data_IF_486386543727
#
_entry.id   IF_486386543727
#
_cell.length_a   1.000
_cell.length_b   1.000
_cell.length_c   1.000
_cell.angle_alpha   90.00
_cell.angle_beta   90.00
_cell.angle_gamma   90.00
#
_symmetry.space_group_name_H-M   'P 1'
#
loop_
_entity.id
_entity.type
_entity.pdbx_description
1 polymer ?
#
# COMPACT_ATOMS: atom_id res chain seq x y z
N UNK A 1 -5.13 -27.98 -10.06
CA UNK A 1 -3.97 -28.49 -9.29
C UNK A 1 -2.84 -29.31 -10.43
N UNK A 2 -3.50 -29.95 -11.56
CA UNK A 2 -2.20 -30.90 -12.61
C UNK A 2 -1.34 -29.36 -13.02
N UNK A 3 -1.94 -28.29 -13.84
CA UNK A 3 -1.39 -26.99 -14.07
C UNK A 3 -0.12 -26.39 -13.20
N UNK A 4 -0.58 -26.07 -12.30
CA UNK A 4 0.08 -25.66 -11.16
C UNK A 4 1.08 -26.84 -10.86
N UNK A 5 1.28 -27.73 -10.86
CA UNK A 5 2.26 -28.93 -10.68
C UNK A 5 3.01 -28.76 -12.06
N UNK A 6 2.73 -28.68 -12.82
CA UNK A 6 3.59 -28.91 -14.35
C UNK A 6 4.16 -27.65 -14.17
N UNK A 7 3.41 -26.21 -13.91
CA UNK A 7 4.16 -24.81 -13.77
C UNK A 7 5.38 -24.60 -12.82
N UNK A 8 5.35 -25.18 -11.79
CA UNK A 8 6.02 -25.40 -10.37
C UNK A 8 7.35 -26.28 -10.17
N UNK A 9 6.95 -27.35 -11.21
CA UNK A 9 7.62 -28.50 -11.37
C UNK A 9 9.21 -28.35 -12.08
N UNK A 10 9.76 -26.95 -12.65
CA UNK A 10 10.32 -26.86 -13.29
C UNK A 10 11.50 -25.97 -12.81
N UNK A 11 13.12 -26.59 -12.55
CA UNK A 11 13.87 -25.64 -11.32
C UNK A 11 14.25 -24.00 -11.52
N UNK A 12 14.23 -23.62 -12.73
CA UNK A 12 14.03 -22.10 -12.63
C UNK A 12 12.52 -21.53 -12.33
N UNK A 13 11.49 -22.09 -12.17
CA UNK A 13 9.97 -21.58 -11.50
C UNK A 13 10.04 -21.51 -10.45
N UNK A 14 10.61 -23.00 -10.11
CA UNK A 14 10.50 -22.96 -8.18
C UNK A 14 11.30 -21.89 -7.87
N UNK A 15 12.33 -21.70 -8.12
CA UNK A 15 13.34 -21.13 -8.00
C UNK A 15 12.88 -19.35 -7.90
N UNK A 16 12.25 -18.97 -9.19
CA UNK A 16 10.80 -17.76 -8.94
C UNK A 16 10.08 -17.60 -8.51
N UNK A 17 9.35 -18.91 -8.10
CA UNK A 17 8.01 -19.00 -6.76
C UNK A 17 8.74 -18.43 -5.76
N UNK A 18 9.96 -19.23 -5.33
CA UNK A 18 10.88 -19.33 -3.76
C UNK A 18 11.34 -16.93 -3.44
N UNK A 19 11.60 -16.62 -4.82
CA UNK A 19 11.98 -15.44 -4.61
C UNK A 19 10.96 -14.35 -4.49
N UNK A 20 9.59 -14.77 -5.55
CA UNK A 20 8.52 -13.82 -5.23
C UNK A 20 7.22 -14.49 -4.19
N UNK A 21 7.91 -15.32 -3.52
CA UNK A 21 7.09 -15.35 -1.93
C UNK A 21 7.51 -14.57 -0.62
N UNK A 22 8.90 -14.20 -1.18
CA UNK A 22 9.30 -13.08 -0.28
C UNK A 22 9.41 -11.61 -0.42
N UNK A 23 9.31 -10.99 -1.75
CA UNK A 23 9.34 -10.22 -2.20
C UNK A 23 8.70 -9.70 -3.64
N UNK A 24 7.63 -8.76 -4.09
CA UNK A 24 7.94 -8.38 -4.95
C UNK A 24 9.02 -7.88 -5.89
N UNK A 25 9.11 -8.51 -7.37
CA UNK A 25 10.30 -7.99 -7.95
C UNK A 25 9.71 -7.98 -9.41
N UNK A 26 10.69 -7.02 -9.96
CA UNK A 26 10.70 -6.62 -11.27
C UNK A 26 11.37 -7.75 -11.96
N UNK A 27 11.22 -7.93 -13.45
CA UNK A 27 11.81 -8.29 -14.35
C UNK A 27 13.63 -8.46 -14.49
N UNK A 28 13.72 -7.46 -14.16
CA UNK A 28 15.02 -6.66 -14.18
C UNK A 28 15.81 -7.33 -12.95
N UNK A 29 15.09 -7.08 -11.85
CA UNK A 29 15.76 -7.63 -10.41
C UNK A 29 15.47 -9.39 -10.13
N UNK A 30 14.38 -9.80 -10.75
CA UNK A 30 14.67 -11.49 -10.90
C UNK A 30 15.58 -11.57 -12.09
N UNK A 31 16.08 -10.84 -13.29
CA UNK A 31 17.88 -11.36 -14.01
C UNK A 31 18.57 -11.65 -13.40
N UNK A 32 18.82 -10.66 -12.11
CA UNK A 32 19.82 -10.14 -11.21
C UNK A 32 19.84 -11.20 -10.22
N UNK A 33 18.96 -11.79 -9.69
CA UNK A 33 19.15 -12.67 -8.72
C UNK A 33 19.62 -14.07 -9.59
N UNK A 34 18.73 -14.05 -10.23
CA UNK A 34 18.63 -15.32 -11.13
C UNK A 34 19.89 -16.01 -11.62
N UNK A 35 21.09 -15.30 -11.77
CA UNK A 35 21.67 -15.16 -13.02
C UNK A 35 21.98 -14.63 -14.14
N UNK A 36 22.76 -13.85 -15.29
CA UNK A 36 21.99 -13.92 -16.50
C UNK A 36 22.22 -14.75 -17.87
N UNK A 37 22.13 -16.15 -17.20
CA UNK A 37 22.32 -17.37 -18.02
C UNK A 37 20.69 -17.71 -18.48
N UNK A 38 19.56 -17.09 -18.03
CA UNK A 38 17.86 -17.27 -18.17
C UNK A 38 17.36 -16.41 -19.14
N UNK A 39 17.68 -16.76 -20.32
CA UNK A 39 17.15 -16.10 -21.91
C UNK A 39 15.75 -16.15 -21.97
N UNK A 40 14.98 -17.55 -20.85
CA UNK A 40 13.97 -17.86 -20.93
C UNK A 40 12.65 -16.95 -20.08
N UNK A 41 13.16 -16.30 -19.14
CA UNK A 41 12.67 -15.78 -17.85
C UNK A 41 11.00 -14.94 -18.23
N UNK A 42 10.69 -14.46 -19.16
CA UNK A 42 9.50 -14.16 -19.62
C UNK A 42 8.52 -14.99 -20.01
N UNK A 43 9.18 -16.56 -20.50
CA UNK A 43 8.50 -17.76 -20.67
C UNK A 43 8.14 -18.23 -19.59
N UNK A 44 8.97 -18.23 -18.47
CA UNK A 44 8.95 -19.07 -16.92
C UNK A 44 7.43 -18.40 -16.30
N UNK A 45 7.69 -16.50 -16.18
CA UNK A 45 6.28 -15.99 -15.50
C UNK A 45 5.78 -16.33 -16.09
N UNK A 46 5.43 -16.06 -17.83
CA UNK A 46 3.82 -16.13 -17.91
C UNK A 46 3.27 -17.60 -18.05
N UNK A 47 4.36 -18.59 -17.72
CA UNK A 47 3.46 -19.84 -17.55
C UNK A 47 3.04 -20.24 -16.12
N UNK A 48 3.85 -19.68 -15.07
CA UNK A 48 3.53 -19.33 -13.56
C UNK A 48 2.08 -18.00 -13.97
N UNK A 49 2.11 -17.17 -14.41
CA UNK A 49 1.00 -16.21 -14.52
C UNK A 49 0.00 -17.01 -14.91
N UNK A 50 -0.04 -17.99 -16.38
CA UNK A 50 -1.27 -18.93 -16.27
C UNK A 50 -1.77 -19.94 -15.43
N UNK A 51 -0.62 -20.20 -14.65
CA UNK A 51 -1.48 -21.01 -13.69
C UNK A 51 -1.75 -20.60 -12.06
N UNK A 52 -1.76 -19.59 -12.22
CA UNK A 52 -2.29 -18.79 -11.14
C UNK A 52 -1.52 -18.77 -10.12
N UNK A 53 -0.26 -18.88 -9.87
CA UNK A 53 0.93 -19.18 -9.34
C UNK A 53 1.19 -17.79 -8.78
N UNK A 54 1.48 -16.73 -9.73
CA UNK A 54 1.96 -15.47 -9.84
C UNK A 54 1.00 -14.85 -10.39
N UNK A 55 0.82 -13.26 -10.00
CA UNK A 55 0.18 -12.59 -10.19
C UNK A 55 1.52 -11.13 -11.33
N UNK A 56 0.68 -10.41 -12.11
CA UNK A 56 1.69 -9.27 -12.89
C UNK A 56 0.82 -8.31 -12.40
N UNK A 57 2.26 -6.84 -12.01
CA UNK A 57 1.80 -5.93 -11.86
C UNK A 57 2.59 -4.95 -12.36
N UNK A 58 1.78 -4.34 -13.52
CA UNK A 58 2.06 -3.35 -14.60
C UNK A 58 2.72 -2.05 -13.38
N UNK A 59 3.52 -1.18 -13.64
CA UNK A 59 4.00 -0.20 -12.58
C UNK A 59 4.77 0.79 -13.51
N UNK A 60 4.18 1.86 -14.32
CA UNK A 60 4.77 2.67 -15.58
C UNK A 60 5.65 2.18 -16.22
N UNK A 61 6.90 2.04 -17.05
CA UNK A 61 7.37 1.62 -17.52
C UNK A 61 8.39 0.10 -17.02
N UNK A 62 7.54 -0.41 -15.32
CA UNK A 62 8.49 -1.43 -14.91
C UNK A 62 7.02 -2.62 -14.95
N UNK A 63 7.41 -3.61 -14.72
CA UNK A 63 6.08 -4.61 -14.46
C UNK A 63 7.30 -5.67 -13.35
N UNK A 64 6.70 -5.89 -12.23
CA UNK A 64 6.54 -6.22 -11.16
C UNK A 64 5.83 -7.96 -10.79
N UNK A 65 6.26 -8.62 -10.61
CA UNK A 65 5.51 -9.87 -9.87
C UNK A 65 5.64 -10.29 -8.71
N UNK A 66 4.74 -10.96 -8.17
CA UNK A 66 4.51 -11.55 -6.85
C UNK A 66 4.06 -12.73 -6.51
N UNK A 67 4.33 -13.69 -5.60
CA UNK A 67 3.31 -14.72 -5.56
C UNK A 67 2.12 -14.77 -5.45
N UNK A 68 1.28 -15.57 -5.98
CA UNK A 68 0.04 -15.22 -5.96
C UNK A 68 -0.86 -15.15 -4.41
N UNK A 69 -1.69 -14.13 -4.58
CA UNK A 69 -2.01 -14.15 -2.95
C UNK A 69 -3.87 -14.57 -2.77
N UNK A 70 -4.48 -15.03 -4.32
CA UNK A 70 -5.41 -15.77 -4.16
C UNK A 70 -5.73 -17.17 -3.29
N UNK A 71 -6.88 -17.11 -3.01
CA UNK A 71 -6.73 -18.37 -2.00
C UNK A 71 -6.09 -19.71 -2.71
N UNK A 72 -6.64 -19.73 -4.22
CA UNK A 72 -5.97 -21.24 -4.47
C UNK A 72 -5.04 -21.23 -4.64
N UNK A 73 -4.00 -20.30 -5.03
CA UNK A 73 -2.27 -19.67 -5.18
C UNK A 73 -1.71 -20.07 -4.14
N UNK A 74 -2.12 -19.38 -3.26
CA UNK A 74 -1.76 -19.35 -1.86
C UNK A 74 -1.27 -20.28 -1.29
N UNK A 75 -2.54 -21.53 -0.84
CA UNK A 75 -2.61 -22.81 -0.18
C UNK A 75 -1.97 -23.61 -1.21
N UNK A 76 -1.71 -23.78 -2.27
CA UNK A 76 -1.10 -24.12 -3.28
C UNK A 76 0.65 -23.76 -3.18
N UNK A 77 0.84 -22.67 -3.04
CA UNK A 77 2.07 -22.54 -2.51
C UNK A 77 2.66 -22.79 -1.39
N UNK A 78 1.90 -22.57 -0.20
CA UNK A 78 2.35 -22.89 1.59
C UNK A 78 2.49 -24.26 1.55
N UNK A 79 1.57 -25.14 1.14
CA UNK A 79 2.05 -26.60 0.82
C UNK A 79 2.93 -27.28 -0.01
N UNK A 80 3.43 -26.51 -1.25
CA UNK A 80 4.56 -27.03 -2.18
C UNK A 80 5.87 -26.58 -0.86
N UNK A 81 6.08 -25.12 -0.73
CA UNK A 81 7.21 -25.21 -0.03
C UNK A 81 6.81 -25.59 1.75
N UNK A 82 6.22 -26.08 2.00
CA UNK A 82 6.15 -26.94 3.57
C UNK A 82 7.09 -28.08 3.16
N UNK A 83 6.85 -28.70 1.79
CA UNK A 83 7.95 -29.96 1.33
C UNK A 83 9.28 -29.93 1.27
N UNK A 84 9.73 -28.52 0.79
CA UNK A 84 10.97 -28.10 0.18
C UNK A 84 12.36 -27.33 1.56
N UNK A 85 13.03 -28.68 1.06
CA UNK A 85 14.61 -28.44 2.53
C UNK A 85 14.67 -26.89 1.81
N UNK A 86 14.66 -25.83 3.15
CA UNK A 86 15.11 -24.37 2.67
C UNK A 86 16.82 -24.17 2.90
N UNK A 87 17.64 -25.52 2.89
CA UNK A 87 19.13 -25.30 2.93
C UNK A 87 19.23 -26.09 1.37
N UNK A 88 18.83 -25.96 0.35
CA UNK A 88 18.32 -26.19 -0.91
C UNK A 88 19.80 -24.93 -1.33
N UNK A 89 20.79 -25.50 -1.62
CA UNK A 89 21.99 -24.23 -2.42
C UNK A 89 21.51 -23.45 -3.09
N UNK A 90 20.94 -23.81 -4.23
CA UNK A 90 20.47 -23.18 -5.19
C UNK A 90 19.63 -21.68 -4.85
N UNK A 91 18.54 -22.17 -3.79
CA UNK A 91 17.48 -21.49 -3.10
C UNK A 91 18.51 -20.51 -2.01
N UNK A 92 19.55 -21.00 -1.21
CA UNK A 92 20.51 -20.30 -0.34
C UNK A 92 20.97 -19.06 -1.24
N UNK A 93 21.72 -19.57 -2.39
CA UNK A 93 22.58 -18.62 -3.09
C UNK A 93 21.24 -17.63 -3.43
N UNK A 94 20.06 -17.58 -4.03
CA UNK A 94 19.16 -16.77 -4.43
C UNK A 94 18.91 -15.41 -3.35
N UNK A 95 18.13 -16.60 -1.96
CA UNK A 95 18.51 -15.45 -1.10
C UNK A 95 19.61 -14.35 -0.70
N UNK A 96 20.75 -15.00 -0.81
CA UNK A 96 21.63 -13.94 -0.76
C UNK A 96 21.83 -13.06 -1.95
N UNK A 97 21.78 -12.56 -2.85
CA UNK A 97 22.02 -12.19 -4.30
C UNK A 97 20.03 -11.64 -4.07
N UNK A 98 19.01 -11.64 -3.43
CA UNK A 98 18.17 -11.30 -3.40
C UNK A 98 18.29 -10.02 -2.22
N UNK A 99 18.95 -10.16 -1.11
CA UNK A 99 19.58 -9.21 -0.17
C UNK A 99 20.70 -8.20 -0.50
N UNK A 100 21.20 -8.83 -1.65
CA UNK A 100 22.25 -7.44 -2.75
C UNK A 100 21.22 -6.67 -3.03
N UNK A 101 20.26 -7.17 -4.18
CA UNK A 101 18.76 -6.01 -4.52
C UNK A 101 18.20 -5.34 -3.95
N UNK A 102 18.54 -6.03 -2.56
CA UNK A 102 17.50 -4.88 -1.66
C UNK A 102 17.84 -3.97 -0.80
N UNK A 103 19.60 -4.14 -0.65
CA UNK A 103 20.63 -3.16 -0.28
C UNK A 103 20.43 -2.25 -0.90
N UNK A 104 20.71 -2.58 -2.63
CA UNK A 104 20.91 -1.82 -3.42
C UNK A 104 19.18 -0.77 -4.22
N UNK A 105 18.08 -0.89 -4.03
CA UNK A 105 16.87 -0.78 -3.67
C UNK A 105 16.95 0.36 -2.65
N UNK A 106 17.64 0.19 -0.97
CA UNK A 106 17.30 0.63 -0.10
C UNK A 106 18.39 2.17 -0.65
N UNK A 107 19.53 2.00 -1.33
CA UNK A 107 20.34 3.09 -1.38
C UNK A 107 19.83 4.36 -2.49
N UNK A 108 19.18 3.32 -3.78
CA UNK A 108 18.09 4.04 -4.41
C UNK A 108 17.47 4.88 -3.67
N UNK A 109 16.88 4.44 -2.21
CA UNK A 109 15.45 5.20 -1.97
C UNK A 109 15.93 6.44 -1.05
N UNK A 110 17.60 5.95 -0.42
CA UNK A 110 18.05 7.30 0.11
C UNK A 110 18.51 7.86 -0.46
N UNK A 111 18.84 8.10 -1.87
CA UNK A 111 19.62 9.12 -2.38
C UNK A 111 18.44 9.84 -3.22
N UNK A 112 17.23 9.34 -3.24
CA UNK A 112 16.32 9.83 -3.68
C UNK A 112 15.31 11.06 -2.86
N UNK A 113 15.53 10.45 -1.39
CA UNK A 113 15.43 11.55 0.01
C UNK A 113 16.24 12.63 0.31
N UNK A 114 17.65 11.96 -0.17
CA UNK A 114 18.48 13.52 0.11
C UNK A 114 18.40 14.81 -0.93
N UNK A 115 18.00 14.54 -2.56
CA UNK A 115 17.54 15.39 -3.32
C UNK A 115 16.71 15.75 -3.04
N UNK A 116 15.43 15.45 -1.98
CA UNK A 116 14.47 16.21 -1.78
C UNK A 116 14.16 16.69 -0.24
N UNK A 117 15.16 16.77 0.61
CA UNK A 117 15.86 16.92 1.83
C UNK A 117 15.02 18.26 2.73
N UNK A 118 15.56 19.09 1.34
CA UNK A 118 15.16 20.30 2.18
C UNK A 118 13.29 20.44 1.88
N UNK A 119 13.03 20.28 1.04
CA UNK A 119 11.38 20.20 0.59
C UNK A 119 10.47 19.43 1.74
N UNK A 120 11.09 18.62 2.44
CA UNK A 120 10.92 17.63 3.05
C UNK A 120 10.60 18.39 4.61
N UNK A 121 11.88 19.14 4.84
CA UNK A 121 12.15 19.48 6.49
C UNK A 121 11.01 20.51 6.37
N UNK A 122 11.27 21.31 5.44
CA UNK A 122 9.75 22.32 5.51
C UNK A 122 8.35 21.97 5.47
N UNK A 123 8.41 20.68 4.84
CA UNK A 123 6.77 20.27 4.91
C UNK A 123 6.71 19.52 6.43
N UNK A 124 7.55 19.43 6.87
CA UNK A 124 7.97 18.39 7.74
C UNK A 124 7.13 19.70 9.20
N UNK A 125 7.86 20.85 9.12
CA UNK A 125 7.96 21.89 9.95
C UNK A 125 6.70 22.53 10.09
N UNK A 126 5.65 21.90 8.74
CA UNK A 126 3.95 23.07 9.10
C UNK A 126 3.51 21.59 9.50
N UNK A 127 3.51 20.63 9.94
CA UNK A 127 2.82 19.25 10.33
C UNK A 127 3.08 19.28 11.95
N UNK A 128 1.68 18.38 12.67
CA UNK A 128 1.96 18.39 14.37
C UNK A 128 2.77 16.96 14.23
N UNK A 129 3.04 16.39 15.38
CA UNK A 129 4.26 15.87 15.55
C UNK A 129 3.37 14.06 15.10
N UNK A 130 4.01 13.59 14.15
CA UNK A 130 3.51 12.19 13.44
C UNK A 130 3.39 11.11 14.52
N UNK A 131 3.83 10.75 15.73
CA UNK A 131 3.80 10.01 16.57
C UNK A 131 2.44 10.23 17.50
N UNK A 132 1.74 11.59 17.57
CA UNK A 132 0.54 11.77 18.11
C UNK A 132 -0.40 11.48 17.31
N UNK A 133 -0.16 11.52 16.02
CA UNK A 133 -1.69 11.31 15.01
C UNK A 133 -1.32 9.94 14.85
N UNK A 134 -0.33 9.15 14.34
CA UNK A 134 -0.48 7.47 14.23
C UNK A 134 -0.87 6.81 15.72
N UNK A 135 -0.81 7.44 17.10
CA UNK A 135 -1.79 6.61 17.93
C UNK A 135 -2.34 6.88 17.92
N UNK A 136 -3.59 7.69 17.39
CA UNK A 136 -4.38 8.56 17.37
C UNK A 136 -5.29 7.52 16.25
N UNK A 137 -4.57 6.93 15.04
CA UNK A 137 -5.09 6.54 14.00
C UNK A 137 -5.17 4.96 14.91
N UNK A 138 -4.39 4.14 15.62
CA UNK A 138 -3.98 3.19 15.76
C UNK A 138 -5.63 3.05 17.07
N UNK A 139 -5.33 4.04 17.74
CA UNK A 139 -6.55 3.49 19.15
C UNK A 139 -8.39 4.31 18.06
N UNK A 140 -8.34 4.69 16.98
CA UNK A 140 -9.54 4.96 16.31
C UNK A 140 -9.89 3.40 15.44
N UNK A 141 -8.80 3.06 14.86
CA UNK A 141 -8.81 1.53 14.73
C UNK A 141 -9.14 0.55 14.85
N UNK A 142 -8.48 0.64 16.09
CA UNK A 142 -8.92 -0.28 17.33
C UNK A 142 -7.61 -1.44 17.16
N UNK A 143 -7.39 -2.33 17.68
CA UNK A 143 -6.20 -2.90 18.19
C UNK A 143 -6.36 -4.63 17.42
N UNK A 144 -6.74 -4.88 16.53
CA UNK A 144 -7.04 -5.63 14.92
C UNK A 144 -7.54 -6.88 15.93
N UNK A 145 -7.38 -8.44 15.44
CA UNK A 145 -6.73 -8.68 14.20
C UNK A 145 -7.99 -8.10 12.91
N UNK A 146 -7.74 -7.30 11.52
CA UNK A 146 -8.09 -7.55 10.75
C UNK A 146 -7.62 -8.35 9.50
N UNK A 147 -8.41 -8.50 8.91
CA UNK A 147 -8.50 -9.51 7.93
C UNK A 147 -7.74 -9.06 6.68
N UNK A 148 -8.34 -8.09 6.48
CA UNK A 148 -7.28 -7.18 4.92
C UNK A 148 -7.65 -6.14 5.34
N UNK A 149 -6.35 -5.07 5.57
CA UNK A 149 -5.95 -3.50 5.15
C UNK A 149 -4.99 -3.01 3.95
N UNK A 150 -6.41 -1.82 3.72
CA UNK A 150 -5.79 -1.09 2.65
C UNK A 150 -5.28 0.35 2.56
N UNK A 151 -4.16 0.30 1.87
CA UNK A 151 -3.93 2.00 2.28
C UNK A 151 -3.49 2.64 1.34
N UNK A 152 -4.68 3.68 0.94
CA UNK A 152 -4.44 4.15 -0.59
C UNK A 152 -3.96 5.85 -0.36
N UNK A 153 -3.08 5.52 -1.57
CA UNK A 153 -2.10 6.72 -1.60
C UNK A 153 -0.51 6.31 -0.63
N UNK A 154 -0.55 5.10 -0.38
CA UNK A 154 0.79 4.80 0.84
C UNK A 154 2.09 5.53 0.78
N UNK A 155 2.14 6.61 -0.46
CA UNK A 155 3.48 7.14 -0.08
C UNK A 155 4.65 6.04 -0.20
N UNK A 156 5.50 6.39 1.40
CA UNK A 156 6.83 5.44 1.58
C UNK A 156 6.21 4.72 2.57
N UNK A 157 5.35 4.61 2.58
CA UNK A 157 4.87 2.91 3.01
C UNK A 157 4.31 3.36 4.63
N UNK A 158 4.25 4.58 5.14
CA UNK A 158 4.37 4.50 6.56
C UNK A 158 2.94 4.09 7.49
N UNK A 159 1.59 3.85 6.75
CA UNK A 159 0.84 3.40 7.71
C UNK A 159 0.57 2.44 7.08
N UNK A 160 1.56 1.26 6.02
CA UNK A 160 1.42 -0.15 5.98
C UNK A 160 2.37 -0.27 7.62
N UNK A 161 3.44 0.28 7.69
CA UNK A 161 4.55 -0.07 8.30
C UNK A 161 3.44 -0.27 10.14
N UNK A 162 2.82 0.62 10.09
CA UNK A 162 2.18 0.85 11.17
C UNK A 162 0.87 0.17 11.76
N UNK A 163 0.14 -0.79 10.19
CA UNK A 163 -0.96 -1.65 10.42
C UNK A 163 -0.68 -2.66 9.84
N UNK A 164 0.31 -3.42 8.85
CA UNK A 164 0.60 -4.55 8.58
C UNK A 164 1.19 -5.60 9.98
N UNK A 165 0.93 -4.85 10.76
CA UNK A 165 1.09 -6.20 12.46
C UNK A 165 -0.22 -6.12 12.80
N UNK A 166 -0.78 -5.85 12.53
CA UNK A 166 -2.49 -5.42 12.93
C UNK A 166 -3.52 -6.72 11.94
N UNK A 167 -2.89 -7.19 10.94
CA UNK A 167 -3.56 -7.48 9.63
C UNK A 167 -2.97 -8.90 8.91
N UNK A 168 -3.77 -9.71 9.02
CA UNK A 168 -3.40 -10.72 8.25
C UNK A 168 -3.20 -10.83 6.22
N UNK A 169 -3.31 -9.54 6.00
CA UNK A 169 -3.19 -9.21 4.31
C UNK A 169 -3.21 -7.82 4.80
N UNK A 170 -2.13 -6.73 4.20
CA UNK A 170 -1.69 -5.32 4.54
C UNK A 170 -1.62 -4.77 2.51
N UNK A 171 -2.17 -4.21 1.90
CA UNK A 171 -1.64 -3.44 0.84
C UNK A 171 -1.87 -2.09 0.74
N UNK A 172 -0.91 -1.87 0.06
CA UNK A 172 -0.80 0.14 -0.27
C UNK A 172 -0.85 0.31 -1.90
N UNK A 173 -1.51 1.39 -2.10
CA UNK A 173 -1.42 1.67 -3.20
C UNK A 173 -1.17 3.42 -3.76
N UNK A 174 -0.46 3.41 -4.83
CA UNK A 174 0.27 4.91 -4.99
C UNK A 174 0.41 4.72 -6.40
N UNK A 175 0.39 6.18 -7.00
CA UNK A 175 0.83 6.57 -8.23
C UNK A 175 1.85 6.87 -8.76
N UNK A 176 2.65 7.28 -7.59
CA UNK A 176 3.88 6.93 -8.06
C UNK A 176 4.84 6.21 -7.49
N UNK A 177 5.68 5.48 -9.21
CA UNK A 177 6.32 4.18 -8.98
C UNK A 177 7.59 5.05 -8.15
N UNK A 178 8.35 6.03 -8.03
CA UNK A 178 9.08 6.80 -6.81
C UNK A 178 9.04 6.05 -5.69
N UNK A 179 7.72 7.00 -5.04
CA UNK A 179 7.00 6.44 -3.86
C UNK A 179 7.19 4.90 -3.20
N UNK A 180 6.47 3.57 -4.37
CA UNK A 180 6.44 2.83 -4.30
C UNK A 180 7.98 2.26 -4.20
N UNK A 181 8.99 2.71 -4.81
CA UNK A 181 10.30 2.42 -4.14
C UNK A 181 11.00 2.25 -3.28
N UNK A 182 10.56 3.59 -2.60
CA UNK A 182 10.77 4.14 -1.36
C UNK A 182 10.24 3.24 -0.21
N UNK A 183 8.93 2.85 -0.35
CA UNK A 183 7.88 2.46 0.28
C UNK A 183 8.43 0.59 0.53
N UNK A 184 8.72 0.14 -0.83
CA UNK A 184 9.40 -1.23 -0.71
C UNK A 184 10.74 -1.29 0.41
N UNK A 185 11.66 -0.13 0.35
CA UNK A 185 12.90 -0.15 1.00
C UNK A 185 13.01 -0.07 2.52
N UNK A 186 11.83 0.62 2.65
CA UNK A 186 11.16 1.49 4.01
C UNK A 186 10.68 -0.10 4.67
N UNK A 187 9.56 -1.02 4.06
CA UNK A 187 8.85 -2.01 4.71
C UNK A 187 10.53 -3.40 5.04
N UNK A 188 10.80 -3.45 3.80
CA UNK A 188 12.63 -4.15 4.19
C UNK A 188 13.24 -4.03 5.04
N UNK A 189 13.49 -3.00 5.79
CA UNK A 189 14.74 -2.29 6.42
C UNK A 189 13.67 -2.55 7.79
N UNK A 190 12.19 -2.16 8.15
CA UNK A 190 11.87 -2.32 9.23
C UNK A 190 11.32 -4.31 9.31
N UNK A 191 11.83 -4.58 8.19
CA UNK A 191 11.48 -5.80 8.92
C UNK A 191 9.61 -6.48 8.50
N UNK A 192 8.70 -5.65 7.76
CA UNK A 192 7.43 -5.81 7.79
C UNK A 192 7.08 -6.43 6.30
N UNK A 193 7.15 -8.04 6.80
CA UNK A 193 6.41 -9.30 5.91
C UNK A 193 5.74 -9.17 5.08
N UNK A 194 4.54 -8.81 6.08
CA UNK A 194 3.34 -9.00 5.59
C UNK A 194 2.69 -7.83 4.86
N UNK A 195 3.35 -7.09 4.35
CA UNK A 195 2.43 -5.81 3.47
C UNK A 195 3.53 -5.75 2.15
N UNK A 196 2.66 -5.22 0.87
CA UNK A 196 3.34 -4.90 -0.08
C UNK A 196 2.66 -3.71 -0.79
N UNK A 197 2.92 -3.35 -1.88
CA UNK A 197 2.51 -2.32 -2.43
C UNK A 197 2.77 -2.51 -3.98
N UNK A 198 1.69 -1.35 -4.54
CA UNK A 198 1.76 -1.78 -6.12
C UNK A 198 1.17 -0.15 -6.82
N UNK A 199 1.39 0.02 -8.15
CA UNK A 199 0.99 1.33 -8.51
C UNK A 199 -0.19 0.87 -9.10
N UNK A 200 -0.98 2.64 -8.80
CA UNK A 200 -2.81 1.98 -8.77
C UNK A 200 -3.54 3.90 -8.51
N UNK A 201 -4.88 3.91 -9.45
CA UNK A 201 -5.03 5.17 -8.82
C UNK A 201 -6.23 4.59 -7.87
N UNK A 202 -6.24 5.29 -6.69
CA UNK A 202 -6.95 5.42 -5.61
C UNK A 202 -8.46 5.48 -5.58
N UNK A 203 -8.89 6.10 -6.93
CA UNK A 203 -10.18 6.31 -7.77
C UNK A 203 -10.71 4.94 -8.32
N UNK A 204 -10.16 4.32 -8.53
CA UNK A 204 -9.93 2.40 -9.41
C UNK A 204 -8.97 1.59 -9.06
N UNK A 205 -9.11 1.14 -7.64
CA UNK A 205 -8.37 0.38 -7.62
C UNK A 205 -8.61 -1.01 -7.47
N UNK A 206 -7.95 -2.18 -7.75
CA UNK A 206 -8.39 -3.61 -8.57
C UNK A 206 -8.10 -4.59 -7.82
N UNK A 207 -9.48 -4.13 -6.43
CA UNK A 207 -9.63 -4.90 -5.93
C UNK A 207 -11.55 -5.27 -5.72
N UNK A 208 -11.79 -6.08 -5.15
CA UNK A 208 -12.89 -6.67 -5.12
C UNK A 208 -13.87 -6.00 -4.04
N UNK A 209 -15.08 -6.06 -4.65
CA UNK A 209 -16.20 -5.26 -3.33
C UNK A 209 -16.50 -6.12 -1.95
N UNK A 210 -16.04 -5.38 -1.46
CA UNK A 210 -16.83 -5.93 0.17
C UNK A 210 -15.50 -6.91 0.64
N UNK A 211 -13.89 -6.40 0.27
CA UNK A 211 -12.67 -7.10 0.41
C UNK A 211 -11.69 -7.14 1.34
N UNK A 212 -12.22 -5.56 2.49
CA UNK A 212 -11.47 -5.12 3.17
C UNK A 212 -11.90 -4.98 4.39
N UNK A 213 -11.18 -4.72 5.28
CA UNK A 213 -11.75 -4.50 6.95
C UNK A 213 -11.41 -2.83 7.16
N UNK A 214 -10.36 -2.58 6.85
CA UNK A 214 -10.00 -1.26 7.23
C UNK A 214 -9.19 -0.97 6.01
N UNK A 215 -9.71 0.27 5.47
CA UNK A 215 -8.85 1.23 4.49
C UNK A 215 -8.77 2.60 5.36
N UNK A 216 -7.37 3.28 4.68
CA UNK A 216 -6.96 4.03 5.23
C UNK A 216 -6.41 4.88 4.21
N UNK A 217 -6.93 6.35 4.28
CA UNK A 217 -6.68 7.53 3.57
C UNK A 217 -5.25 9.01 4.13
N UNK A 218 -4.25 8.76 4.29
CA UNK A 218 -3.45 9.69 4.65
C UNK A 218 -2.85 10.80 4.16
N UNK A 219 -3.04 12.06 4.04
CA UNK A 219 -2.57 12.92 3.22
C UNK A 219 -2.63 13.02 2.02
N UNK A 220 -3.69 12.53 1.20
CA UNK A 220 -4.00 12.39 -0.34
C UNK A 220 -4.74 13.04 -0.69
N UNK A 221 -6.26 12.98 0.27
CA UNK A 221 -7.23 14.38 -0.55
C UNK A 221 -6.90 15.82 -1.05
N UNK A 222 -6.04 15.93 -0.48
CA UNK A 222 -5.62 16.71 -0.92
C UNK A 222 -5.14 17.69 -1.98
N UNK A 223 -4.27 16.82 -2.60
CA UNK A 223 -4.15 16.30 -3.53
C UNK A 223 -4.70 15.82 -4.99
N UNK A 224 -6.07 15.78 -4.63
CA UNK A 224 -7.25 15.25 -5.90
C UNK A 224 -8.34 16.58 -6.28
N UNK A 225 -8.02 16.20 -7.21
CA UNK A 225 -9.41 17.12 -7.80
C UNK A 225 -11.13 16.60 -7.47
N UNK A 226 -11.05 15.36 -7.29
CA UNK A 226 -12.47 14.98 -7.05
C UNK A 226 -12.03 13.72 -5.45
N UNK A 227 -11.59 14.10 -4.41
CA UNK A 227 -11.97 13.28 -3.39
C UNK A 227 -12.57 12.53 -2.72
N UNK A 228 -13.81 12.71 -3.66
CA UNK A 228 -15.24 11.95 -3.29
C UNK A 228 -15.01 10.55 -3.73
N UNK A 229 -14.25 11.15 -5.23
CA UNK A 229 -13.87 9.54 -6.00
C UNK A 229 -13.18 8.48 -4.80
N UNK A 230 -12.42 9.16 -4.20
CA UNK A 230 -11.23 7.94 -3.54
C UNK A 230 -12.35 7.47 -1.82
N UNK A 231 -13.47 8.29 -1.71
CA UNK A 231 -13.98 7.68 -0.72
C UNK A 231 -15.06 6.59 -1.05
N UNK A 232 -15.81 7.17 -2.69
CA UNK A 232 -16.42 6.32 -2.86
C UNK A 232 -15.63 4.79 -3.38
N UNK A 233 -14.89 4.72 -3.29
CA UNK A 233 -14.34 3.63 -3.74
C UNK A 233 -13.73 2.93 -2.96
N UNK A 234 -13.28 3.84 -1.38
CA UNK A 234 -12.94 3.03 -0.06
C UNK A 234 -14.07 2.27 0.40
N UNK A 235 -15.24 2.63 0.14
CA UNK A 235 -16.49 2.33 0.37
C UNK A 235 -16.82 1.03 -0.31
N UNK A 236 -16.73 0.98 -1.57
CA UNK A 236 -16.69 -0.22 -2.30
C UNK A 236 -16.24 -1.43 -2.03
N UNK A 237 -14.39 -1.18 -1.60
CA UNK A 237 -14.08 -2.41 -1.31
C UNK A 237 -14.19 -2.71 0.58
N UNK A 238 -14.63 -1.85 1.39
CA UNK A 238 -15.09 -2.36 2.02
C UNK A 238 -15.93 -2.81 2.60
N UNK A 239 -15.85 -4.18 3.54
CA UNK A 239 -16.77 -4.35 3.85
C UNK A 239 -18.08 -4.67 4.71
N UNK A 240 -19.31 -4.95 5.14
CA UNK A 240 -20.21 -4.23 5.76
C UNK A 240 -19.66 -4.08 7.07
N UNK A 241 -19.64 -3.31 8.14
CA UNK A 241 -19.07 -2.92 9.00
C UNK A 241 -17.52 -2.54 8.96
N UNK A 242 -17.19 -2.39 7.52
CA UNK A 242 -15.26 -2.13 7.39
C UNK A 242 -15.50 -0.98 8.05
N UNK A 243 -14.22 -0.34 8.29
CA UNK A 243 -13.66 0.89 8.92
C UNK A 243 -12.86 2.07 7.76
N UNK A 244 -13.06 2.79 7.58
CA UNK A 244 -12.37 4.06 6.59
C UNK A 244 -11.58 5.28 7.73
N UNK A 245 -10.60 5.38 7.69
CA UNK A 245 -9.60 6.31 8.31
C UNK A 245 -9.10 7.52 7.28
N UNK A 246 -9.40 8.80 7.40
CA UNK A 246 -9.13 9.62 6.65
C UNK A 246 -8.28 10.69 7.70
N UNK A 247 -6.63 10.99 6.98
CA UNK A 247 -5.95 11.63 7.37
C UNK A 247 -5.86 13.08 6.56
N UNK A 248 -6.35 13.92 7.00
CA UNK A 248 -6.12 15.65 5.83
C UNK A 248 -5.68 17.07 6.75
N UNK A 249 -5.84 17.69 6.44
CA UNK A 249 -5.70 18.88 7.03
C UNK A 249 -7.24 19.75 7.10
N UNK A 250 -7.57 20.41 8.31
CA UNK A 250 -8.31 21.46 7.92
C UNK A 250 -8.23 22.52 7.03
N UNK A 251 -9.32 23.21 7.22
CA UNK A 251 -9.31 24.35 5.74
C UNK A 251 -8.66 25.22 5.88
N UNK A 252 -7.37 25.70 5.52
CA UNK A 252 -6.42 27.37 6.31
C UNK A 252 -6.37 27.93 4.78
N UNK A 253 -5.71 28.61 4.84
CA UNK A 253 -5.34 29.94 3.66
C UNK A 253 -3.70 29.49 3.25
N UNK A 254 -3.47 28.79 3.52
CA UNK A 254 -1.84 29.00 2.66
C UNK A 254 -1.90 28.70 1.50
N UNK A 255 -1.89 29.68 0.17
CA UNK A 255 -1.88 29.31 -0.40
C UNK A 255 -0.10 29.12 -1.27
N UNK A 256 0.74 29.65 -0.53
CA UNK A 256 1.66 28.71 -1.09
C UNK A 256 1.59 27.36 -1.30
N UNK A 257 0.94 26.38 -0.61
CA UNK A 257 1.03 25.20 -0.76
C UNK A 257 0.23 24.55 -2.09
N UNK A 258 -0.20 25.52 -2.52
CA UNK A 258 -0.52 24.94 -3.98
C UNK A 258 0.23 25.33 -5.40
N UNK A 259 0.95 26.30 -4.85
CA UNK A 259 1.96 26.65 -6.02
C UNK A 259 3.26 26.15 -6.05
N UNK A 260 3.52 25.60 -4.43
CA UNK A 260 4.67 24.94 -4.34
C UNK A 260 4.86 23.55 -4.27
N UNK A 261 4.10 23.07 -3.24
CA UNK A 261 3.47 21.49 -3.38
C UNK A 261 2.85 20.62 -3.77
N UNK A 262 1.81 21.58 -4.96
CA UNK A 262 0.56 20.51 -5.78
C UNK A 262 -0.60 20.61 -5.31
N UNK A 263 -1.35 21.61 -3.81
CA UNK A 263 -2.43 21.25 -3.42
C UNK A 263 -3.27 21.98 -4.52
N UNK A 264 -3.76 20.57 -4.69
CA UNK A 264 -5.57 21.07 -5.71
C UNK A 264 -6.62 21.60 -4.48
N UNK A 265 -6.49 21.55 -3.09
CA UNK A 265 -7.31 21.91 -2.17
C UNK A 265 -6.43 22.46 -0.83
N UNK A 266 -7.23 23.43 -0.34
CA UNK A 266 -6.49 23.78 1.00
C UNK A 266 -7.52 23.22 2.37
N UNK A 267 -6.89 22.08 2.16
CA UNK A 267 -7.74 20.94 3.73
C UNK A 267 -9.33 20.86 2.64
N UNK A 268 -9.97 20.17 4.21
CA UNK A 268 -11.29 19.42 3.59
C UNK A 268 -12.25 19.72 5.06
N UNK A 269 -13.24 20.68 4.65
CA UNK A 269 -14.44 20.88 5.66
C UNK A 269 -15.20 19.42 5.78
N UNK A 270 -15.49 19.57 7.13
CA UNK A 270 -16.02 18.53 7.82
C UNK A 270 -17.47 18.06 7.18
N UNK A 271 -18.12 19.17 6.47
CA UNK A 271 -19.34 19.25 6.24
C UNK A 271 -19.71 18.65 5.13
N UNK A 272 -18.03 18.81 3.86
CA UNK A 272 -18.22 18.16 2.53
C UNK A 272 -18.06 16.23 2.88
N UNK A 273 -17.04 16.02 3.73
CA UNK A 273 -16.84 15.13 4.15
C UNK A 273 -17.57 13.98 4.58
N UNK A 274 -18.41 14.58 5.23
CA UNK A 274 -19.87 14.05 6.07
C UNK A 274 -21.25 13.96 4.52
N UNK A 275 -20.67 15.18 3.87
CA UNK A 275 -21.50 14.79 2.42
C UNK A 275 -21.62 13.66 1.26
N UNK A 276 -20.31 13.69 1.36
CA UNK A 276 -18.92 12.48 0.29
C UNK A 276 -19.32 11.13 0.77
N UNK A 277 -19.37 10.81 2.40
CA UNK A 277 -19.44 9.93 3.13
C UNK A 277 -20.68 9.03 2.91
N UNK A 278 -22.00 10.09 3.23
CA UNK A 278 -23.17 9.68 2.97
C UNK A 278 -23.76 9.44 1.76
N UNK A 279 -23.71 9.74 0.40
CA UNK A 279 -23.59 9.40 -0.59
C UNK A 279 -23.31 8.26 -0.82
N UNK A 280 -22.39 7.60 -0.03
CA UNK A 280 -22.04 6.21 -0.64
C UNK A 280 -22.00 5.35 0.67
N UNK A 281 -23.05 5.43 1.61
CA UNK A 281 -23.27 4.69 2.55
C UNK A 281 -22.23 4.46 3.65
N UNK A 282 -21.42 5.37 4.07
CA UNK A 282 -20.48 5.63 4.81
C UNK A 282 -20.21 6.03 6.39
N UNK A 283 -20.80 5.96 7.75
CA UNK A 283 -21.67 6.27 8.73
C UNK A 283 -20.17 7.31 9.14
N UNK A 284 -20.34 9.03 8.85
CA UNK A 284 -18.85 9.65 9.46
C UNK A 284 -19.13 9.76 10.76
N UNK A 285 -18.39 9.83 11.62
CA UNK A 285 -17.84 10.57 12.77
C UNK A 285 -17.48 11.74 13.20
N UNK A 286 -17.53 12.17 14.51
CA UNK A 286 -16.91 13.61 14.43
C UNK A 286 -15.14 13.77 13.82
N UNK A 287 -14.61 14.89 13.72
CA UNK A 287 -13.19 14.46 13.64
C UNK A 287 -12.35 14.71 15.02
N UNK A 288 -11.42 13.83 14.96
CA UNK A 288 -10.40 14.50 15.83
C UNK A 288 -9.42 15.13 15.11
N UNK A 289 -9.80 16.41 16.01
CA UNK A 289 -8.14 17.43 15.33
C UNK A 289 -6.79 17.40 16.26
N UNK A 290 -6.00 17.86 15.85
CA UNK A 290 -4.60 18.41 16.08
C UNK A 290 -4.26 19.10 15.82
N UNK A 291 -4.39 20.69 16.54
CA UNK A 291 -4.29 22.00 16.03
C UNK A 291 -2.34 22.33 16.34
N UNK A 292 -1.76 22.71 15.46
CA UNK A 292 -0.63 23.39 15.73
C UNK A 292 -0.65 23.73 17.09
N UNK A 293 1.26 23.49 17.77
CA UNK A 293 1.24 24.60 19.25
C UNK A 293 0.87 25.84 19.35
N UNK A 294 0.64 26.41 20.31
CA UNK A 294 0.45 28.03 20.67
C UNK A 294 1.58 28.21 20.04
N UNK A 295 1.61 29.47 18.61
CA UNK A 295 2.57 30.46 18.75
C UNK A 295 3.66 30.39 16.96
N UNK A 296 3.00 29.07 16.70
CA UNK A 296 3.24 28.84 15.02
C UNK A 296 2.32 29.52 14.21
N UNK A 297 2.68 30.55 13.67
CA UNK A 297 1.31 30.99 12.49
C UNK A 297 1.45 30.61 11.36
N UNK A 298 2.22 29.57 11.07
CA UNK A 298 1.96 28.61 9.98
C UNK A 298 1.98 27.35 10.08
N UNK A 299 1.52 26.86 11.10
CA UNK A 299 0.79 25.63 11.43
C UNK A 299 -0.29 25.07 10.97
N UNK A 300 -0.59 23.85 10.32
CA UNK A 300 -1.99 23.36 10.15
C UNK A 300 -2.05 22.75 10.82
N UNK A 301 -4.05 22.65 10.78
CA UNK A 301 -4.38 21.36 11.76
C UNK A 301 -4.35 20.62 10.52
N UNK A 302 -4.48 19.26 11.82
CA UNK A 302 -4.45 17.81 10.51
C UNK A 302 -5.69 17.49 11.64
N UNK A 303 -6.72 16.78 11.07
CA UNK A 303 -8.21 16.18 11.29
C UNK A 303 -8.41 14.86 10.47
N UNK A 304 -8.83 13.69 11.61
CA UNK A 304 -8.90 12.35 11.42
C UNK A 304 -10.02 12.02 11.60
N UNK A 305 -10.79 11.66 10.44
CA UNK A 305 -12.15 11.24 9.94
C UNK A 305 -11.96 9.91 10.36
N UNK A 306 -13.02 9.36 10.75
CA UNK A 306 -13.49 8.04 11.07
C UNK A 306 -14.82 7.67 10.69
N UNK A 307 -14.94 6.25 9.66
CA UNK A 307 -16.37 6.35 9.26
C UNK A 307 -16.15 4.64 9.41
N UNK A 308 -18.12 4.64 9.00
CA UNK A 308 -17.98 3.02 8.79
C UNK A 308 -18.84 2.89 7.99
N UNK A 309 -18.93 1.52 6.90
CA UNK A 309 -20.13 1.19 6.40
C UNK A 309 -20.85 0.47 6.91
N UNK A 310 -21.84 1.13 6.52
CA UNK A 310 -23.40 0.43 7.10
C UNK A 310 -23.44 -0.81 6.58
N UNK A 311 -24.11 -1.44 7.64
CA UNK A 311 -24.44 -3.15 7.32
C UNK A 311 -25.65 -2.92 6.61
N UNK A 312 -26.71 -2.10 6.59
CA UNK A 312 -27.90 -2.33 5.08
C UNK A 312 -27.46 -0.66 4.41
N UNK A 313 -27.86 -1.56 2.89
CA UNK A 313 -27.78 -0.42 2.00
C UNK A 313 -29.15 0.57 2.39
N UNK A 314 -28.44 1.92 1.87
CA UNK A 314 -29.55 2.51 2.54
C UNK A 314 -31.02 2.61 1.28
N UNK A 315 -31.67 2.04 1.62
CA UNK A 315 -33.08 2.15 0.46
C UNK A 315 -33.52 3.84 0.03
N UNK A 316 -32.73 3.68 -0.72
CA UNK A 316 -33.33 5.10 -1.73
C UNK A 316 -34.65 5.10 -1.37
N UNK A 317 -35.27 6.32 -0.89
CA UNK A 317 -36.83 6.41 -1.12
C UNK A 317 -36.85 7.48 -1.87
N UNK A 318 -37.69 6.40 -2.97
CA UNK A 318 -37.83 7.21 -4.88
C UNK A 318 -38.74 8.00 -4.41
#
# INVERSE_FOLDING_TARGET
MIEALRAAGEPTRLRVLALLRQRDLSVGELVQVLEPAQPRLPHHLKALTAAGLVERMPEGSFVFYRASTGSYGKAFLDSLFAQLDRDEPELARDAARLDEVSAARAESAEAYFSNIAETWDRLRSLHYPNDLIEGALVELAGMGPFGRVLDFGTGTGRMLSLFAPLAEEAEGIDLSHHMLTVARANLEQQGVHGARVRQGNVTAVPFDDNSADLVIIHQVLHYMDAPNRAIAEASRVLKPGGQLLIVDFAPHDLEFLRAEYGHHRLGMAHEAMAVWSADVGLDLFEPRSFAPPEGEQDGLTVNIWKAVKSAKPKEHVA
#
